data_IF_842043979072
#
_entry.id   IF_842043979072
#
_cell.length_a   1.000
_cell.length_b   1.000
_cell.length_c   1.000
_cell.angle_alpha   90.00
_cell.angle_beta   90.00
_cell.angle_gamma   90.00
#
_symmetry.space_group_name_H-M   'P 1'
#
loop_
_entity.id
_entity.type
_entity.pdbx_description
1 polymer ?
#
# COMPACT_ATOMS: atom_id res chain seq x y z
N UNK A 1 -1.47 -35.79 -51.66
CA UNK A 1 -1.14 -35.85 -50.26
C UNK A 1 -0.91 -34.07 -49.42
N UNK A 2 -2.43 -33.63 -48.75
CA UNK A 2 -1.70 -32.49 -47.51
C UNK A 2 -2.35 -32.76 -46.45
N UNK A 3 -1.37 -32.82 -45.52
CA UNK A 3 -2.12 -32.84 -44.40
C UNK A 3 -3.04 -31.88 -43.49
N UNK A 4 -4.05 -32.31 -42.93
CA UNK A 4 -5.00 -31.85 -42.09
C UNK A 4 -4.48 -31.39 -40.74
N UNK A 5 -4.42 -30.15 -40.39
CA UNK A 5 -3.35 -29.71 -39.16
C UNK A 5 -4.65 -29.26 -38.00
N UNK A 6 -5.27 -30.03 -37.57
CA UNK A 6 -6.02 -29.97 -36.73
C UNK A 6 -6.16 -29.07 -35.28
N UNK A 7 -6.26 -27.52 -35.43
CA UNK A 7 -6.57 -26.93 -34.48
C UNK A 7 -7.23 -27.25 -33.45
N UNK A 8 -7.04 -27.83 -32.55
CA UNK A 8 -7.68 -27.72 -30.74
C UNK A 8 -7.38 -26.60 -30.18
N UNK A 9 -8.76 -26.01 -30.41
CA UNK A 9 -8.82 -24.38 -29.73
C UNK A 9 -9.09 -24.79 -28.26
N UNK A 10 -8.45 -24.62 -27.01
CA UNK A 10 -8.17 -24.95 -25.77
C UNK A 10 -9.21 -24.21 -25.50
N UNK A 11 -10.16 -24.11 -24.96
CA UNK A 11 -11.46 -23.23 -24.56
C UNK A 11 -10.53 -22.86 -22.98
N UNK A 12 -9.65 -22.11 -22.77
CA UNK A 12 -9.81 -21.63 -21.22
C UNK A 12 -10.99 -20.74 -20.92
N UNK A 13 -11.60 -21.41 -19.92
CA UNK A 13 -12.70 -20.73 -19.22
C UNK A 13 -12.14 -19.52 -17.89
N UNK A 14 -12.11 -18.59 -18.46
CA UNK A 14 -12.37 -16.95 -18.15
C UNK A 14 -12.37 -17.24 -16.17
N UNK A 15 -11.53 -16.99 -15.37
CA UNK A 15 -11.24 -17.11 -14.41
C UNK A 15 -12.11 -15.43 -13.66
N UNK A 16 -12.78 -15.21 -13.95
CA UNK A 16 -13.65 -14.02 -13.76
C UNK A 16 -14.20 -13.84 -12.10
N UNK A 17 -13.47 -12.98 -11.16
CA UNK A 17 -13.99 -12.33 -10.08
C UNK A 17 -14.92 -11.16 -10.89
N UNK A 18 -15.81 -11.20 -10.18
CA UNK A 18 -16.98 -9.69 -10.73
C UNK A 18 -16.97 -8.78 -10.03
N UNK A 19 -16.35 -7.39 -9.93
CA UNK A 19 -16.80 -6.60 -8.77
C UNK A 19 -18.60 -5.64 -9.10
N UNK A 20 -19.46 -6.39 -8.28
CA UNK A 20 -20.78 -5.74 -8.60
C UNK A 20 -20.83 -4.55 -8.77
N UNK A 21 -21.29 -3.76 -10.43
CA UNK A 21 -21.06 -2.55 -10.29
C UNK A 21 -21.11 -1.50 -9.38
N UNK A 22 -19.38 -1.23 -9.14
CA UNK A 22 -19.25 -0.34 -8.50
C UNK A 22 -19.35 0.99 -8.31
N UNK A 23 -18.95 1.22 -9.90
CA UNK A 23 -19.09 2.13 -10.29
C UNK A 23 -20.84 2.78 -10.28
N UNK A 24 -22.08 2.44 -9.96
CA UNK A 24 -23.56 2.73 -9.85
C UNK A 24 -23.58 2.96 -8.16
N UNK A 25 -22.52 3.09 -7.15
CA UNK A 25 -22.48 3.39 -5.49
C UNK A 25 -22.72 5.41 -6.20
N UNK A 26 -23.96 5.99 -5.71
CA UNK A 26 -24.63 7.60 -5.93
C UNK A 26 -23.26 7.89 -4.99
N UNK A 27 -23.08 9.85 -5.78
CA UNK A 27 -22.42 10.24 -5.26
C UNK A 27 -22.53 10.79 -4.36
N UNK A 28 -22.04 11.15 -2.92
CA UNK A 28 -22.55 11.13 -1.86
C UNK A 28 -23.39 12.90 -1.81
N UNK A 29 -24.58 12.91 -1.31
CA UNK A 29 -25.45 13.82 -1.29
C UNK A 29 -24.63 14.78 -0.02
N UNK A 30 -24.42 15.94 -0.36
CA UNK A 30 -23.90 16.70 1.09
C UNK A 30 -24.72 16.92 2.28
N UNK A 31 -24.70 15.65 3.40
CA UNK A 31 -24.90 16.08 4.72
C UNK A 31 -26.30 16.03 5.22
N UNK A 32 -27.01 14.78 5.33
CA UNK A 32 -28.30 14.93 6.37
C UNK A 32 -28.01 14.45 7.85
N UNK A 33 -27.34 15.46 8.69
CA UNK A 33 -27.58 14.93 10.25
C UNK A 33 -28.48 14.53 10.57
N UNK A 34 -28.56 12.81 11.01
CA UNK A 34 -29.41 11.78 11.38
C UNK A 34 -29.04 11.41 12.48
N UNK A 35 -29.36 11.30 13.61
CA UNK A 35 -29.90 10.64 14.67
C UNK A 35 -28.53 9.90 15.40
N UNK A 36 -27.87 10.00 16.21
CA UNK A 36 -27.32 8.99 17.24
C UNK A 36 -27.65 7.50 17.19
N UNK A 37 -27.96 6.64 16.76
CA UNK A 37 -27.66 5.12 16.88
C UNK A 37 -26.18 4.86 16.53
N UNK A 38 -25.12 3.87 17.02
CA UNK A 38 -24.22 3.47 17.28
C UNK A 38 -23.63 3.03 15.58
N UNK A 39 -23.56 3.90 14.94
CA UNK A 39 -23.30 3.36 13.24
C UNK A 39 -22.15 2.01 13.42
N UNK A 40 -21.95 0.94 12.99
CA UNK A 40 -20.85 0.39 13.14
C UNK A 40 -19.72 0.85 12.34
N UNK A 41 -18.22 1.01 12.80
CA UNK A 41 -17.23 1.44 11.79
C UNK A 41 -17.14 0.88 10.40
N UNK A 42 -17.27 2.05 9.63
CA UNK A 42 -17.60 1.97 8.25
C UNK A 42 -16.00 1.08 7.64
N UNK A 43 -15.03 1.27 8.66
CA UNK A 43 -13.91 0.51 7.66
C UNK A 43 -13.59 -1.09 8.61
N UNK A 44 -14.19 -1.47 9.90
CA UNK A 44 -13.93 -2.60 10.26
C UNK A 44 -14.67 -3.77 9.85
N UNK A 45 -13.99 -4.14 9.16
CA UNK A 45 -14.12 -5.76 8.47
C UNK A 45 -14.54 -6.77 9.53
N UNK A 46 -15.50 -7.92 9.27
CA UNK A 46 -15.95 -8.96 10.04
C UNK A 46 -15.26 -9.55 9.65
N UNK A 47 -13.98 -10.32 10.68
CA UNK A 47 -13.66 -12.33 10.36
C UNK A 47 -14.83 -12.69 10.11
N UNK A 48 -14.80 -13.80 8.97
CA UNK A 48 -15.91 -14.48 9.32
C UNK A 48 -15.46 -15.93 9.17
N UNK A 49 -15.60 -17.66 10.14
CA UNK A 49 -14.99 -18.14 10.32
C UNK A 49 -15.22 -19.16 8.64
N UNK A 50 -14.07 -19.84 8.89
CA UNK A 50 -13.60 -20.71 7.54
C UNK A 50 -15.05 -21.54 7.17
N UNK A 51 -15.71 -22.21 6.13
CA UNK A 51 -16.41 -23.23 5.68
C UNK A 51 -15.87 -24.31 6.75
N UNK A 52 -17.15 -25.24 7.04
CA UNK A 52 -16.84 -26.30 7.99
C UNK A 52 -16.11 -27.47 6.86
N UNK A 53 -15.43 -28.17 6.93
CA UNK A 53 -14.58 -29.00 6.32
C UNK A 53 -13.74 -28.15 5.13
N UNK A 54 -13.31 -27.33 4.95
CA UNK A 54 -12.46 -26.52 4.03
C UNK A 54 -11.11 -26.96 4.51
N UNK A 55 -10.32 -27.62 3.58
CA UNK A 55 -8.82 -27.95 3.72
C UNK A 55 -8.32 -26.36 4.57
N UNK A 56 -7.50 -26.97 5.40
CA UNK A 56 -6.48 -25.69 5.48
C UNK A 56 -5.89 -25.20 4.76
N UNK A 57 -5.75 -23.82 4.50
CA UNK A 57 -4.84 -23.05 3.24
C UNK A 57 -4.02 -22.52 4.00
N UNK A 58 -2.66 -23.66 3.92
CA UNK A 58 -1.24 -23.19 4.51
C UNK A 58 -0.56 -23.00 3.28
N UNK A 59 -0.34 -21.45 3.12
CA UNK A 59 0.60 -20.78 2.38
C UNK A 59 1.26 -20.19 3.66
N UNK A 60 2.81 -20.58 3.63
CA UNK A 60 3.70 -20.42 4.44
C UNK A 60 4.39 -19.04 4.68
N UNK A 61 4.54 -18.72 2.62
CA UNK A 61 5.15 -16.78 2.56
C UNK A 61 4.27 -16.71 2.68
N UNK A 62 2.98 -16.11 2.25
CA UNK A 62 2.11 -15.46 2.33
C UNK A 62 1.65 -15.38 4.21
N UNK A 63 1.67 -16.27 4.99
CA UNK A 63 1.74 -16.15 6.42
C UNK A 63 3.01 -15.13 6.99
N UNK A 64 4.61 -15.66 6.74
CA UNK A 64 5.60 -14.63 7.08
C UNK A 64 5.57 -13.34 6.39
N UNK A 65 5.29 -13.44 4.95
CA UNK A 65 4.86 -12.00 4.68
C UNK A 65 3.75 -11.13 5.71
N UNK A 66 2.70 -11.68 5.85
CA UNK A 66 1.54 -11.30 6.40
C UNK A 66 2.48 -10.65 8.08
N UNK A 67 2.50 -11.69 8.88
CA UNK A 67 3.66 -11.70 9.77
C UNK A 67 4.95 -10.48 9.83
N UNK A 68 5.46 -10.49 8.77
CA UNK A 68 6.57 -9.52 8.27
C UNK A 68 5.94 -7.40 8.28
N UNK A 69 4.87 -7.85 7.69
CA UNK A 69 3.83 -6.61 7.18
C UNK A 69 3.57 -6.19 8.77
N UNK A 70 2.86 -6.55 9.70
CA UNK A 70 2.37 -6.18 10.59
C UNK A 70 3.60 -5.95 11.77
N UNK A 71 4.75 -6.63 11.15
CA UNK A 71 5.69 -6.53 12.63
C UNK A 71 6.97 -5.08 11.96
N UNK A 72 6.32 -4.52 10.90
CA UNK A 72 6.77 -3.05 10.30
C UNK A 72 8.23 -3.40 9.31
N UNK A 73 7.79 -5.00 8.98
CA UNK A 73 9.45 -5.07 7.90
C UNK A 73 8.69 -5.40 6.84
N UNK A 74 8.05 -4.38 5.85
CA UNK A 74 7.06 -4.50 4.64
C UNK A 74 7.83 -5.29 3.75
N UNK A 75 7.24 -6.63 3.41
CA UNK A 75 7.65 -7.46 2.34
C UNK A 75 7.54 -6.64 0.75
N UNK A 76 6.55 -5.25 0.73
CA UNK A 76 5.71 -4.56 -0.33
C UNK A 76 4.64 -5.66 -0.27
N UNK A 77 4.03 -5.73 -1.59
CA UNK A 77 2.83 -6.69 -1.88
C UNK A 77 3.10 -7.85 -1.51
N UNK A 78 1.58 -7.86 -0.58
CA UNK A 78 1.29 -9.61 -0.06
C UNK A 78 0.63 -10.36 -1.45
N UNK A 79 1.59 -11.29 -1.36
CA UNK A 79 0.93 -11.94 -3.13
C UNK A 79 1.71 -14.05 -2.95
N UNK A 80 1.83 -14.05 -1.72
CA UNK A 80 2.45 -15.37 -1.27
C UNK A 80 3.42 -15.66 -2.32
N UNK A 81 4.61 -14.63 -2.77
CA UNK A 81 5.57 -15.16 -3.64
C UNK A 81 7.22 -14.70 -2.90
N UNK A 82 8.05 -15.75 -3.01
CA UNK A 82 9.87 -15.55 -2.71
C UNK A 82 9.89 -14.40 -3.98
N UNK A 83 10.00 -13.27 -3.18
CA UNK A 83 10.37 -12.04 -4.29
C UNK A 83 11.90 -11.37 -3.07
N UNK A 84 12.47 -10.36 -4.23
CA UNK A 84 13.28 -10.02 -3.39
C UNK A 84 13.23 -8.97 -2.53
N UNK A 85 11.60 -7.99 -2.14
CA UNK A 85 10.94 -7.23 -1.26
C UNK A 85 11.15 -8.22 -0.26
N UNK A 86 10.34 -9.89 -0.16
CA UNK A 86 10.54 -10.22 1.12
C UNK A 86 11.36 -11.04 1.45
N UNK A 87 12.98 -11.40 0.54
CA UNK A 87 13.69 -11.49 1.41
C UNK A 87 14.61 -10.37 2.07
N UNK A 88 14.08 -9.16 1.42
CA UNK A 88 14.68 -8.29 2.18
C UNK A 88 13.88 -7.80 3.63
N UNK A 89 13.12 -7.87 3.40
CA UNK A 89 12.28 -7.73 4.49
C UNK A 89 12.34 -8.95 5.74
N UNK A 90 12.72 -10.07 5.35
CA UNK A 90 13.18 -11.03 6.24
C UNK A 90 14.85 -11.21 6.90
N UNK A 91 15.71 -10.14 5.67
CA UNK A 91 17.55 -9.99 6.11
C UNK A 91 17.04 -8.31 7.15
N UNK A 92 16.26 -7.89 7.15
CA UNK A 92 15.82 -6.58 8.53
C UNK A 92 15.24 -7.25 9.31
N UNK A 93 14.12 -8.13 9.43
CA UNK A 93 13.75 -8.55 10.65
C UNK A 93 15.12 -8.85 11.81
N UNK A 94 15.43 -10.22 10.94
CA UNK A 94 16.25 -10.98 11.08
C UNK A 94 17.40 -9.92 12.08
N UNK A 95 18.41 -8.81 11.00
CA UNK A 95 19.17 -8.15 11.73
C UNK A 95 18.25 -7.43 13.22
N UNK A 96 17.07 -6.59 12.89
CA UNK A 96 16.71 -6.36 14.07
C UNK A 96 16.28 -7.82 15.10
N UNK A 97 15.92 -8.77 15.05
CA UNK A 97 16.28 -9.84 16.48
C UNK A 97 17.22 -10.17 16.81
N UNK A 98 18.53 -9.62 15.98
CA UNK A 98 19.65 -10.61 16.33
C UNK A 98 19.67 -11.54 15.89
N UNK A 99 19.28 -11.92 14.74
CA UNK A 99 19.30 -13.69 13.88
C UNK A 99 20.58 -13.11 12.90
N UNK A 100 20.99 -14.39 12.15
CA UNK A 100 21.25 -14.25 11.08
C UNK A 100 20.86 -13.48 10.19
N UNK A 101 21.57 -12.73 9.63
CA UNK A 101 20.45 -11.67 8.39
C UNK A 101 20.89 -12.66 6.99
N UNK A 102 20.36 -13.84 6.73
CA UNK A 102 20.23 -14.32 5.50
C UNK A 102 19.47 -14.46 4.21
N UNK A 103 18.53 -13.66 5.05
CA UNK A 103 17.38 -13.72 4.30
C UNK A 103 16.30 -14.64 3.57
N UNK A 104 16.43 -16.07 4.43
CA UNK A 104 15.77 -16.72 4.46
C UNK A 104 14.74 -17.01 5.68
N UNK A 105 13.93 -17.49 4.98
CA UNK A 105 12.72 -18.61 6.25
C UNK A 105 13.23 -19.71 6.54
N UNK A 106 13.82 -19.51 7.64
CA UNK A 106 14.38 -20.73 8.48
C UNK A 106 13.66 -21.15 9.66
N UNK A 107 13.96 -21.87 10.62
CA UNK A 107 13.27 -22.39 11.99
C UNK A 107 13.15 -21.33 12.65
N UNK A 108 14.08 -20.43 12.91
CA UNK A 108 14.61 -19.59 14.26
C UNK A 108 14.18 -18.15 13.34
N UNK A 109 13.91 -17.94 12.52
CA UNK A 109 13.70 -16.97 11.87
C UNK A 109 12.03 -16.96 11.74
N UNK A 110 11.02 -18.34 11.47
CA UNK A 110 9.72 -18.63 11.59
C UNK A 110 9.18 -18.48 13.11
N UNK A 111 10.06 -19.24 13.84
CA UNK A 111 9.80 -19.25 15.60
C UNK A 111 9.87 -17.50 15.76
N UNK A 112 11.03 -16.76 15.60
CA UNK A 112 10.85 -15.68 15.82
C UNK A 112 10.02 -14.48 15.77
N UNK A 113 9.64 -14.60 14.30
CA UNK A 113 8.69 -13.97 13.22
C UNK A 113 6.84 -14.27 14.32
N UNK A 114 6.55 -15.62 13.91
CA UNK A 114 5.05 -15.76 14.33
C UNK A 114 5.41 -15.95 16.09
N UNK A 115 6.19 -16.06 16.44
CA UNK A 115 5.93 -16.50 17.64
C UNK A 115 4.86 -18.02 18.16
N UNK A 116 4.18 -18.00 19.21
CA UNK A 116 3.70 -19.05 20.20
C UNK A 116 2.46 -19.06 19.08
N UNK A 117 1.79 -17.97 18.50
CA UNK A 117 0.49 -17.67 18.65
C UNK A 117 -0.11 -16.95 17.05
N UNK A 118 0.76 -17.46 15.83
CA UNK A 118 0.84 -17.07 14.13
C UNK A 118 -0.46 -16.43 13.84
N UNK A 119 -0.47 -15.34 13.32
CA UNK A 119 -1.86 -14.67 12.59
C UNK A 119 -1.85 -16.03 11.10
N UNK A 120 -2.83 -16.28 11.10
CA UNK A 120 -3.24 -16.74 9.48
C UNK A 120 -2.48 -16.27 8.34
N UNK A 121 -2.32 -17.15 7.38
CA UNK A 121 -1.94 -16.17 6.14
C UNK A 121 -3.30 -15.62 5.05
N UNK A 122 -4.64 -15.92 5.64
CA UNK A 122 -5.85 -14.83 5.21
C UNK A 122 -6.57 -15.50 5.96
N UNK A 123 -7.68 -13.89 6.05
CA UNK A 123 -9.01 -14.57 6.55
C UNK A 123 -10.05 -14.36 5.42
N UNK A 124 -11.40 -14.57 5.55
CA UNK A 124 -12.33 -14.37 4.99
C UNK A 124 -13.21 -13.42 5.80
N UNK A 125 -12.95 -11.47 4.95
CA UNK A 125 -13.96 -10.73 5.79
C UNK A 125 -15.24 -10.86 4.89
N UNK A 126 -16.30 -10.11 5.86
CA UNK A 126 -17.67 -9.44 5.11
C UNK A 126 -16.91 -8.15 4.76
N UNK A 127 -17.31 -7.76 3.76
CA UNK A 127 -16.82 -6.27 3.40
C UNK A 127 -18.16 -5.06 3.77
N UNK A 128 -17.98 -3.84 5.03
CA UNK A 128 -18.96 -3.10 5.35
C UNK A 128 -19.12 -2.54 4.60
N UNK A 129 -20.86 -2.19 4.18
CA UNK A 129 -21.42 -1.04 3.69
C UNK A 129 -20.49 0.35 3.64
N UNK A 130 -19.79 0.46 4.68
CA UNK A 130 -19.09 1.59 4.56
C UNK A 130 -17.96 1.73 3.62
N UNK A 131 -17.24 0.58 3.46
CA UNK A 131 -15.91 1.04 2.97
C UNK A 131 -16.42 0.62 1.71
N UNK A 132 -17.15 -0.38 1.19
CA UNK A 132 -17.69 -0.80 -0.33
C UNK A 132 -18.19 0.81 -1.08
N UNK A 133 -18.63 1.68 -0.30
CA UNK A 133 -19.17 3.22 -0.85
C UNK A 133 -17.37 3.72 -1.77
N UNK A 134 -17.79 4.49 -2.92
CA UNK A 134 -16.81 5.42 -3.66
C UNK A 134 -16.68 6.28 -2.81
N UNK A 135 -16.03 7.67 -3.87
CA UNK A 135 -16.51 7.53 -5.13
C UNK A 135 -15.18 6.72 -5.74
N UNK A 136 -15.83 6.32 -6.54
CA UNK A 136 -14.57 5.23 -7.93
C UNK A 136 -14.50 6.27 -8.78
N UNK A 137 -13.50 6.33 -9.43
CA UNK A 137 -13.60 6.82 -11.06
C UNK A 137 -12.69 6.22 -12.14
N UNK A 138 -12.85 6.92 -13.41
CA UNK A 138 -11.81 6.28 -14.29
C UNK A 138 -11.12 7.75 -14.57
N UNK A 139 -9.84 7.13 -14.27
CA UNK A 139 -8.50 8.07 -13.96
C UNK A 139 -8.48 8.28 -15.77
N UNK A 140 -8.14 9.85 -15.92
CA UNK A 140 -7.51 9.92 -17.74
C UNK A 140 -6.25 9.66 -17.68
N UNK A 141 -5.71 9.70 -18.90
CA UNK A 141 -3.89 9.26 -18.53
C UNK A 141 -3.08 10.66 -18.20
N UNK A 142 -3.33 11.66 -18.84
CA UNK A 142 -3.16 13.01 -18.46
C UNK A 142 -3.14 13.82 -17.59
N UNK A 143 -2.28 13.51 -17.11
CA UNK A 143 -1.96 15.14 -15.84
C UNK A 143 -3.18 16.02 -15.62
N UNK A 144 -2.86 16.89 -16.80
CA UNK A 144 -4.38 18.06 -17.24
C UNK A 144 -5.54 17.80 -17.26
N UNK A 145 -5.75 16.85 -17.57
CA UNK A 145 -6.85 15.91 -17.75
C UNK A 145 -7.50 15.03 -15.92
N UNK A 146 -6.52 14.70 -15.21
CA UNK A 146 -6.42 14.34 -14.35
C UNK A 146 -7.10 15.67 -13.35
N UNK A 147 -6.32 16.80 -13.41
CA UNK A 147 -6.34 17.94 -12.89
C UNK A 147 -7.91 18.35 -12.88
N UNK A 148 -8.72 18.12 -13.70
CA UNK A 148 -10.15 18.68 -13.73
C UNK A 148 -11.29 17.75 -12.19
N UNK A 149 -10.22 16.54 -12.36
CA UNK A 149 -11.45 15.53 -11.45
C UNK A 149 -11.77 16.16 -9.79
N UNK A 150 -12.61 16.12 -9.11
CA UNK A 150 -12.36 16.21 -7.94
C UNK A 150 -11.66 15.55 -6.58
N UNK A 151 -11.38 14.47 -7.31
CA UNK A 151 -10.11 13.66 -6.07
C UNK A 151 -9.75 12.67 -7.61
N UNK A 152 -8.73 12.15 -6.90
CA UNK A 152 -7.60 11.16 -7.93
C UNK A 152 -8.15 9.90 -6.95
N UNK A 153 -9.62 9.51 -6.72
CA UNK A 153 -9.95 7.82 -5.84
C UNK A 153 -9.60 7.10 -6.46
N UNK A 154 -9.80 5.78 -6.05
CA UNK A 154 -9.83 4.47 -6.49
C UNK A 154 -10.63 4.46 -8.24
N UNK A 155 -9.73 3.35 -8.50
CA UNK A 155 -10.71 3.19 -10.15
C UNK A 155 -11.92 2.39 -9.76
N UNK A 156 -12.16 1.05 -8.75
CA UNK A 156 -12.97 -0.04 -8.29
C UNK A 156 -12.94 0.03 -7.04
N UNK A 157 -14.08 -0.94 -6.62
CA UNK A 157 -13.81 -1.57 -5.14
C UNK A 157 -12.82 -2.63 -5.08
N UNK A 158 -12.48 -3.44 -5.79
CA UNK A 158 -11.33 -4.07 -5.87
C UNK A 158 -10.15 -3.81 -5.61
N UNK A 159 -9.76 -2.37 -6.08
CA UNK A 159 -8.04 -1.59 -6.24
C UNK A 159 -8.52 -1.30 -4.58
N UNK A 160 -9.55 -0.67 -3.77
CA UNK A 160 -9.52 -0.18 -3.05
C UNK A 160 -9.46 -1.28 -2.03
N UNK A 161 -9.48 -2.64 -2.16
CA UNK A 161 -9.65 -3.85 -0.99
C UNK A 161 -8.56 -3.91 -1.50
N UNK A 162 -7.59 -4.13 -2.47
CA UNK A 162 -6.16 -4.75 -2.43
C UNK A 162 -5.32 -3.71 -1.26
N UNK A 163 -5.34 -2.39 -2.10
CA UNK A 163 -4.87 -1.83 -0.89
C UNK A 163 -4.87 -1.86 0.65
N UNK A 164 -6.67 -2.06 1.15
CA UNK A 164 -6.47 -2.62 2.27
C UNK A 164 -6.00 -3.48 3.19
N UNK A 165 -5.56 -4.63 1.82
CA UNK A 165 -4.89 -5.71 2.40
C UNK A 165 -3.94 -5.71 2.09
N UNK A 166 -3.11 -4.73 1.47
CA UNK A 166 -1.83 -4.55 1.50
C UNK A 166 -1.43 -5.26 0.23
N UNK A 167 -1.85 -5.75 -1.18
CA UNK A 167 -1.99 -6.35 -1.92
C UNK A 167 -2.08 -6.07 -3.43
N UNK A 168 -2.36 -6.79 -4.84
CA UNK A 168 -2.81 -6.52 -5.39
C UNK A 168 -4.45 -6.94 -6.17
N UNK A 169 -5.09 -6.47 -6.76
CA UNK A 169 -6.07 -6.85 -7.48
C UNK A 169 -6.39 -8.40 -8.17
N UNK A 170 -4.96 -8.58 -8.83
CA UNK A 170 -5.01 -9.97 -8.89
C UNK A 170 -4.61 -11.24 -7.92
N UNK A 171 -4.11 -10.70 -7.08
CA UNK A 171 -3.96 -11.91 -6.14
C UNK A 171 -5.62 -11.59 -5.17
N UNK A 172 -5.97 -10.53 -5.38
CA UNK A 172 -7.56 -11.08 -4.04
C UNK A 172 -7.96 -11.80 -5.48
N UNK A 173 -8.15 -11.53 -6.56
CA UNK A 173 -8.87 -12.79 -7.75
C UNK A 173 -7.77 -14.00 -7.54
N UNK A 174 -7.38 -13.91 -7.20
CA UNK A 174 -6.46 -15.49 -7.40
C UNK A 174 -6.68 -16.32 -5.95
N UNK A 175 -7.16 -15.35 -4.74
CA UNK A 175 -7.15 -16.06 -3.61
C UNK A 175 -8.78 -16.52 -3.60
N UNK A 176 -9.57 -16.12 -4.29
CA UNK A 176 -11.18 -16.25 -4.54
C UNK A 176 -11.65 -17.32 -4.90
N UNK A 177 -12.66 -18.11 -4.86
CA UNK A 177 -13.23 -18.72 -6.19
C UNK A 177 -13.42 -18.19 -6.99
N UNK A 178 -13.38 -19.13 -8.61
CA UNK A 178 -14.06 -17.80 -9.81
C UNK A 178 -15.33 -17.52 -9.57
N UNK A 179 -15.70 -16.78 -9.77
CA UNK A 179 -16.73 -15.73 -9.78
C UNK A 179 -17.41 -15.41 -8.43
N UNK A 180 -16.88 -15.39 -7.90
CA UNK A 180 -16.80 -14.73 -5.90
C UNK A 180 -17.40 -13.22 -6.54
N UNK A 181 -18.51 -12.60 -6.16
CA UNK A 181 -18.96 -11.54 -5.98
C UNK A 181 -18.07 -10.59 -5.13
N UNK A 182 -17.51 -9.42 -5.78
CA UNK A 182 -17.10 -8.31 -4.78
C UNK A 182 -17.95 -7.26 -4.47
N UNK A 183 -18.68 -6.83 -3.38
CA UNK A 183 -19.53 -5.78 -3.22
C UNK A 183 -19.96 -5.87 -1.43
N UNK A 184 -20.85 -4.62 -1.15
CA UNK A 184 -21.20 -4.43 0.11
C UNK A 184 -21.37 -5.78 0.62
N UNK A 185 -21.17 -5.97 1.84
CA UNK A 185 -21.86 -7.15 2.91
C UNK A 185 -21.84 -8.75 2.35
N UNK A 186 -20.94 -8.91 0.84
CA UNK A 186 -19.94 -9.76 0.18
C UNK A 186 -19.04 -10.36 0.96
N UNK A 187 -18.85 -11.52 1.26
CA UNK A 187 -17.85 -12.31 1.80
C UNK A 187 -16.36 -12.63 1.00
N UNK A 188 -15.10 -12.07 1.31
CA UNK A 188 -13.78 -12.26 0.49
C UNK A 188 -13.07 -12.18 1.03
N UNK A 189 -11.84 -13.77 0.81
CA UNK A 189 -10.79 -13.83 1.31
C UNK A 189 -9.90 -12.86 1.41
N UNK A 190 -9.15 -12.74 1.93
CA UNK A 190 -7.95 -11.52 2.00
C UNK A 190 -6.69 -11.92 2.69
N UNK A 191 -5.19 -11.53 2.63
CA UNK A 191 -4.88 -11.39 3.23
C UNK A 191 -4.63 -11.02 4.81
N UNK A 192 -4.10 -11.86 5.97
CA UNK A 192 -4.68 -11.37 7.32
C UNK A 192 -4.11 -10.11 7.94
N UNK A 193 -4.48 -8.91 7.45
CA UNK A 193 -3.71 -7.29 7.40
C UNK A 193 -4.92 -7.16 8.76
N UNK A 194 -4.39 -7.20 9.88
CA UNK A 194 -5.27 -6.15 10.98
C UNK A 194 -6.13 -5.21 10.42
N UNK A 195 -7.47 -5.13 11.26
CA UNK A 195 -8.48 -3.98 11.20
C UNK A 195 -8.06 -2.74 12.50
N UNK A 196 -8.05 -2.04 11.78
CA UNK A 196 -7.13 -0.70 12.37
C UNK A 196 -9.16 0.48 12.35
N UNK A 197 -9.04 1.10 13.46
CA UNK A 197 -10.36 1.70 13.35
C UNK A 197 -10.08 3.34 13.45
N UNK A 198 -11.37 3.47 12.73
CA UNK A 198 -11.05 5.24 12.27
C UNK A 198 -10.33 6.32 13.38
N UNK A 199 -9.16 6.63 13.13
CA UNK A 199 -8.49 7.18 13.52
C UNK A 199 -8.94 8.76 14.56
N UNK A 200 -9.04 9.31 15.23
CA UNK A 200 -9.26 10.49 15.70
C UNK A 200 -7.95 11.39 15.91
N UNK A 201 -7.92 12.42 14.64
CA UNK A 201 -6.76 12.93 14.36
C UNK A 201 -6.77 14.18 14.59
N UNK A 202 -5.86 15.23 15.52
CA UNK A 202 -5.71 16.51 15.60
C UNK A 202 -5.76 17.22 14.27
N UNK A 203 -6.32 18.34 14.02
CA UNK A 203 -6.14 19.27 12.54
C UNK A 203 -6.31 18.38 11.38
N UNK A 204 -7.15 17.39 11.73
CA UNK A 204 -7.32 16.48 10.40
C UNK A 204 -8.58 16.70 9.61
N UNK A 205 -8.21 17.59 8.72
CA UNK A 205 -9.38 18.47 7.94
C UNK A 205 -9.05 17.38 6.64
N UNK A 206 -8.77 16.79 6.67
CA UNK A 206 -8.37 16.35 4.98
C UNK A 206 -8.49 14.47 5.22
N UNK A 207 -9.24 13.95 6.12
CA UNK A 207 -9.82 12.74 6.55
C UNK A 207 -8.48 11.85 6.63
N UNK A 208 -7.59 12.28 7.16
CA UNK A 208 -6.54 11.52 7.42
C UNK A 208 -6.65 10.03 8.11
N UNK A 209 -7.44 10.13 9.11
CA UNK A 209 -7.92 9.26 9.61
C UNK A 209 -8.74 7.81 9.23
N UNK A 210 -9.22 8.23 8.28
CA UNK A 210 -10.35 7.38 7.18
C UNK A 210 -9.11 6.89 6.66
N UNK A 211 -8.14 7.43 5.67
CA UNK A 211 -7.06 7.49 5.21
C UNK A 211 -6.50 6.26 5.80
N UNK A 212 -5.59 6.05 7.05
CA UNK A 212 -5.40 5.16 7.98
C UNK A 212 -6.20 4.02 8.17
N UNK A 213 -7.27 4.19 8.23
CA UNK A 213 -8.23 2.80 8.77
C UNK A 213 -8.56 2.29 7.09
N UNK A 214 -8.53 2.85 6.20
CA UNK A 214 -9.09 2.63 4.80
C UNK A 214 -7.73 1.70 4.30
N UNK A 215 -6.23 2.18 4.34
CA UNK A 215 -5.16 1.18 4.40
C UNK A 215 -5.03 0.48 5.53
N UNK A 216 -5.41 0.24 6.67
CA UNK A 216 -5.16 -0.82 7.54
C UNK A 216 -3.89 -0.29 8.53
N UNK A 217 -3.61 0.74 8.45
CA UNK A 217 -2.62 1.36 9.48
C UNK A 217 -2.29 2.05 10.23
N UNK A 218 -2.20 1.39 11.89
CA UNK A 218 -2.37 1.90 13.01
C UNK A 218 -2.13 3.34 13.27
N UNK A 219 -3.10 4.32 13.67
CA UNK A 219 -2.19 5.73 14.18
C UNK A 219 -1.24 6.01 14.89
N UNK A 220 -1.28 4.88 15.78
CA UNK A 220 0.30 4.34 16.52
C UNK A 220 1.23 3.82 16.33
N UNK A 221 2.18 4.30 16.08
CA UNK A 221 3.36 4.08 15.70
C UNK A 221 4.70 4.02 16.64
N UNK A 222 5.34 3.08 16.41
CA UNK A 222 6.96 3.29 16.96
C UNK A 222 7.61 4.73 16.30
N UNK A 223 8.14 5.45 17.39
CA UNK A 223 8.64 7.26 16.90
C UNK A 223 9.88 6.66 16.76
N UNK A 224 10.24 7.17 15.52
CA UNK A 224 11.65 7.44 14.64
C UNK A 224 12.22 8.02 15.49
N UNK A 225 13.90 8.02 15.25
CA UNK A 225 14.93 8.79 15.65
C UNK A 225 15.38 9.52 14.07
N UNK A 226 15.49 8.74 13.60
CA UNK A 226 16.48 8.67 12.15
C UNK A 226 15.72 8.06 11.37
N UNK A 227 16.11 8.00 9.28
CA UNK A 227 16.01 7.54 8.34
C UNK A 227 16.96 7.06 7.98
N UNK A 228 17.05 6.25 6.94
CA UNK A 228 17.82 5.79 6.28
C UNK A 228 17.60 5.51 5.34
N UNK A 229 17.73 6.15 4.09
CA UNK A 229 17.94 5.35 2.53
C UNK A 229 18.97 4.80 1.90
N UNK A 230 18.80 3.16 1.71
CA UNK A 230 19.60 2.84 1.57
C UNK A 230 19.25 2.04 -0.40
N UNK A 231 20.32 3.33 -1.19
CA UNK A 231 20.06 3.44 -2.90
C UNK A 231 20.27 1.48 -3.28
N UNK A 232 21.52 1.18 -2.78
CA UNK A 232 22.29 0.16 -3.07
C UNK A 232 20.72 -1.40 -2.60
N UNK A 233 20.56 -0.91 -1.74
CA UNK A 233 19.63 -2.33 -0.92
C UNK A 233 18.04 -1.45 -1.51
N UNK A 234 17.99 -0.73 -2.01
CA UNK A 234 16.44 -0.29 -2.83
C UNK A 234 15.61 -0.19 -1.75
N UNK A 235 15.70 -0.02 -0.16
CA UNK A 235 15.17 0.33 0.98
C UNK A 235 15.29 1.52 1.80
N UNK A 236 14.07 1.93 2.54
CA UNK A 236 14.32 2.88 3.32
C UNK A 236 14.09 1.84 4.74
N UNK A 237 14.72 2.54 5.50
CA UNK A 237 15.13 1.79 7.16
C UNK A 237 14.15 3.25 8.37
N UNK A 238 13.92 2.42 9.43
CA UNK A 238 13.69 3.32 9.80
C UNK A 238 14.14 3.42 11.51
N UNK A 239 14.73 3.75 12.31
CA UNK A 239 15.54 3.69 13.73
C UNK A 239 14.97 4.63 14.45
N UNK A 240 15.71 3.79 16.27
CA UNK A 240 15.32 4.50 17.38
C UNK A 240 16.05 5.61 17.75
N UNK A 241 16.21 5.66 18.67
CA UNK A 241 17.07 6.32 19.72
C UNK A 241 17.99 5.46 20.14
N UNK A 242 18.24 4.30 20.21
CA UNK A 242 19.08 3.40 20.27
C UNK A 242 19.72 2.69 18.90
N UNK A 243 19.64 2.95 17.70
CA UNK A 243 19.80 3.09 16.54
C UNK A 243 19.47 1.27 16.43
N UNK A 244 18.45 1.26 16.88
CA UNK A 244 18.09 -0.06 16.35
C UNK A 244 16.76 -0.33 15.09
N UNK A 245 16.47 -1.12 14.38
CA UNK A 245 15.75 -0.88 13.41
C UNK A 245 14.40 -1.19 13.59
N UNK A 246 13.67 -0.64 13.46
CA UNK A 246 11.99 -0.49 14.41
C UNK A 246 10.86 -0.51 12.85
N UNK A 247 11.37 -0.40 11.54
CA UNK A 247 10.33 -0.27 10.39
C UNK A 247 12.00 -0.45 9.12
N UNK A 248 11.11 -1.33 8.15
CA UNK A 248 11.71 -1.43 6.78
C UNK A 248 10.65 -1.07 5.83
N UNK A 249 10.82 -0.38 4.33
CA UNK A 249 10.24 -0.67 3.69
C UNK A 249 10.82 -0.82 2.16
N UNK A 250 10.38 -1.67 1.54
CA UNK A 250 10.84 -1.68 -0.13
C UNK A 250 10.46 -0.15 -0.31
N UNK A 251 11.68 0.56 -1.43
CA UNK A 251 11.85 1.82 -2.02
C UNK A 251 12.29 2.54 -3.35
N UNK A 252 11.63 2.59 -4.10
CA UNK A 252 11.91 3.17 -5.50
C UNK A 252 12.69 4.19 -5.49
N UNK A 253 14.02 4.43 -6.01
CA UNK A 253 14.87 5.69 -6.04
C UNK A 253 15.00 5.91 -7.33
N UNK A 254 15.36 7.17 -7.33
CA UNK A 254 15.94 7.95 -8.53
C UNK A 254 16.22 7.65 -9.46
N UNK A 255 16.62 7.47 -11.05
CA UNK A 255 16.73 6.97 -11.97
C UNK A 255 18.62 7.83 -12.13
N UNK A 256 18.71 7.39 -13.30
CA UNK A 256 20.13 7.78 -13.68
C UNK A 256 20.04 9.22 -14.19
N UNK A 257 18.98 9.62 -14.56
CA UNK A 257 18.47 10.94 -14.78
C UNK A 257 18.62 12.08 -13.75
N UNK A 258 18.15 11.76 -12.90
CA UNK A 258 17.02 12.19 -11.31
C UNK A 258 17.76 11.18 -10.52
N UNK A 259 19.59 11.13 -9.94
CA UNK A 259 20.10 10.40 -9.02
C UNK A 259 19.55 10.90 -7.49
N UNK A 260 19.23 9.58 -7.28
CA UNK A 260 18.95 9.85 -5.19
C UNK A 260 19.93 10.57 -4.93
N UNK A 261 19.78 11.38 -4.12
CA UNK A 261 20.94 12.70 -3.35
C UNK A 261 21.54 12.40 -2.42
N UNK A 262 22.31 11.76 -2.92
CA UNK A 262 23.13 10.96 -1.12
C UNK A 262 23.69 11.93 -0.36
N UNK A 263 23.29 12.05 0.80
CA UNK A 263 23.42 13.07 1.67
C UNK A 263 23.23 13.06 3.03
N UNK A 264 23.09 13.84 4.16
CA UNK A 264 22.42 14.28 5.04
C UNK A 264 21.33 15.06 4.58
N UNK A 265 19.91 14.69 5.25
CA UNK A 265 18.73 15.66 5.01
C UNK A 265 17.97 15.60 6.12
N UNK A 266 17.39 15.82 6.10
CA UNK A 266 16.35 16.17 7.42
C UNK A 266 14.77 16.83 6.88
N UNK A 267 13.92 15.63 7.64
CA UNK A 267 12.31 16.01 7.50
C UNK A 267 11.61 17.25 7.43
N UNK A 268 11.04 18.15 7.07
CA UNK A 268 10.92 19.55 7.11
C UNK A 268 9.10 19.07 7.84
N UNK A 269 8.48 18.07 6.83
CA UNK A 269 6.99 17.64 7.50
C UNK A 269 6.15 16.92 6.87
N UNK A 270 5.03 17.13 7.28
CA UNK A 270 4.34 15.58 6.51
C UNK A 270 2.95 16.11 6.24
N UNK A 271 2.69 16.27 5.08
CA UNK A 271 2.04 16.68 3.93
C UNK A 271 0.47 15.54 3.85
N UNK A 272 -0.68 15.44 5.03
CA UNK A 272 -1.42 14.52 4.36
C UNK A 272 -2.37 14.71 3.88
N UNK A 273 -2.50 13.91 2.39
CA UNK A 273 -4.00 13.71 1.69
C UNK A 273 -3.41 15.15 1.00
N UNK A 274 -2.17 15.61 0.50
CA UNK A 274 -1.89 16.28 -0.40
C UNK A 274 -2.63 16.66 -1.43
N UNK A 275 -2.69 17.81 -1.80
CA UNK A 275 -2.58 18.38 -3.59
C UNK A 275 -1.30 18.38 -4.13
N UNK A 276 -1.26 18.00 -5.69
CA UNK A 276 -0.11 17.49 -6.25
C UNK A 276 -0.38 18.82 -7.21
N UNK A 277 0.68 19.54 -6.95
CA UNK A 277 1.38 20.70 -7.88
C UNK A 277 2.14 20.09 -8.81
N UNK A 278 1.29 19.72 -9.90
CA UNK A 278 2.48 19.50 -11.36
C UNK A 278 3.29 20.76 -11.90
N UNK A 279 4.20 20.76 -12.24
CA UNK A 279 5.25 21.68 -12.64
C UNK A 279 6.18 20.55 -14.03
N UNK A 280 5.36 20.81 -15.20
CA UNK A 280 6.26 20.12 -16.35
C UNK A 280 7.73 20.55 -16.86
N UNK A 281 7.91 21.56 -16.05
CA UNK A 281 9.42 22.27 -16.15
C UNK A 281 10.44 21.15 -15.70
N UNK A 282 9.95 20.79 -14.38
CA UNK A 282 10.80 19.88 -13.50
C UNK A 282 10.75 18.63 -13.99
N UNK A 283 10.47 17.81 -15.05
CA UNK A 283 10.09 16.60 -15.81
C UNK A 283 10.84 16.60 -16.93
N UNK A 284 12.08 15.89 -17.22
CA UNK A 284 12.26 15.99 -18.55
C UNK A 284 11.70 15.22 -19.98
N UNK A 285 10.97 14.25 -19.44
CA UNK A 285 10.06 13.14 -20.22
C UNK A 285 8.53 14.24 -20.27
N UNK A 286 8.10 15.20 -19.80
CA UNK A 286 7.15 15.63 -19.71
C UNK A 286 6.53 15.77 -21.61
N UNK A 287 5.29 15.74 -21.58
CA UNK A 287 5.24 15.85 -23.06
C UNK A 287 4.99 17.50 -23.52
N UNK A 288 5.51 18.01 -24.75
CA UNK A 288 5.48 19.23 -24.84
C UNK A 288 3.62 19.83 -24.64
N UNK A 289 2.44 19.05 -24.77
CA UNK A 289 1.48 19.69 -24.15
C UNK A 289 1.24 19.93 -22.93
N UNK A 290 1.92 19.47 -22.11
CA UNK A 290 1.94 19.49 -20.45
C UNK A 290 1.91 20.66 -19.96
N UNK A 291 1.05 21.38 -19.02
CA UNK A 291 1.00 22.65 -18.52
C UNK A 291 0.59 22.61 -16.78
N UNK A 292 1.37 23.56 -16.39
CA UNK A 292 1.27 23.73 -14.60
C UNK A 292 0.09 23.29 -14.36
N UNK A 293 -0.40 22.41 -13.19
CA UNK A 293 -1.38 21.87 -12.67
C UNK A 293 -2.01 21.54 -11.35
N UNK A 294 -2.86 21.70 -10.45
CA UNK A 294 -3.04 21.31 -9.68
C UNK A 294 -4.10 19.97 -9.24
N UNK A 295 -3.31 19.18 -8.85
CA UNK A 295 -4.28 18.09 -8.92
C UNK A 295 -4.81 17.67 -7.33
N UNK A 296 -5.90 17.34 -7.48
CA UNK A 296 -6.38 16.71 -6.20
C UNK A 296 -6.33 15.65 -5.70
N UNK A 297 -6.58 15.49 -4.22
CA UNK A 297 -5.59 14.66 -3.33
C UNK A 297 -6.38 13.21 -3.50
N UNK A 298 -5.80 12.04 -3.54
CA UNK A 298 -6.52 10.65 -3.97
C UNK A 298 -5.15 9.31 -3.84
N UNK A 299 -5.50 8.45 -3.57
CA UNK A 299 -4.43 7.50 -3.62
C UNK A 299 -4.13 6.84 -4.84
N UNK A 300 -4.85 7.16 -5.79
CA UNK A 300 -3.92 7.30 -7.62
C UNK A 300 -3.61 8.78 -7.82
N UNK A 301 -3.43 10.07 -6.90
CA UNK A 301 -2.64 10.85 -6.79
C UNK A 301 -0.94 10.31 -7.72
N UNK A 302 -0.03 10.93 -7.95
CA UNK A 302 1.31 10.89 -8.37
C UNK A 302 2.17 10.65 -7.46
N UNK A 303 1.85 11.53 -6.06
CA UNK A 303 2.43 11.44 -4.60
C UNK A 303 1.74 10.23 -3.60
N UNK A 304 0.78 9.75 -4.28
CA UNK A 304 -0.44 9.19 -3.17
C UNK A 304 -0.62 9.68 -1.94
N UNK A 305 -1.06 8.92 -1.19
CA UNK A 305 -1.86 9.61 0.56
C UNK A 305 -1.02 10.45 1.35
N UNK A 306 0.49 10.24 0.51
CA UNK A 306 1.01 11.44 1.87
C UNK A 306 2.41 12.21 0.94
N UNK A 307 3.09 13.05 1.30
CA UNK A 307 4.26 13.23 0.99
C UNK A 307 4.76 13.73 2.41
N UNK A 308 5.74 13.14 2.70
CA UNK A 308 7.56 13.76 3.71
C UNK A 308 8.13 14.56 2.85
N UNK A 309 8.21 15.58 3.25
CA UNK A 309 9.21 16.60 2.78
C UNK A 309 10.69 16.68 3.26
N UNK A 310 11.39 17.40 2.43
CA UNK A 310 13.02 16.78 2.73
C UNK A 310 13.83 18.13 3.07
N UNK A 311 14.73 18.85 3.48
CA UNK A 311 15.25 19.74 3.01
C UNK A 311 16.02 19.52 1.92
N UNK A 312 16.24 18.56 1.13
CA UNK A 312 16.31 19.00 -0.17
C UNK A 312 15.01 19.47 -0.84
N UNK A 313 15.14 20.43 -1.79
CA UNK A 313 14.49 21.32 -2.41
C UNK A 313 14.00 20.44 -3.58
N UNK A 314 12.50 19.93 -3.56
CA UNK A 314 11.37 19.29 -4.50
C UNK A 314 11.84 17.64 -4.57
N UNK A 315 12.50 17.36 -3.39
CA UNK A 315 12.30 15.93 -2.95
C UNK A 315 11.77 15.75 -1.62
N UNK A 316 11.08 14.30 -2.12
CA UNK A 316 10.52 13.52 -0.88
C UNK A 316 10.22 12.50 -0.69
N UNK A 317 9.44 11.88 0.43
CA UNK A 317 9.38 10.56 0.12
C UNK A 317 7.80 10.53 0.64
N UNK A 318 7.26 9.51 -0.63
CA UNK A 318 5.80 9.46 -0.81
C UNK A 318 5.26 8.15 -1.28
N UNK A 319 4.21 7.78 -1.74
CA UNK A 319 3.10 7.19 -1.97
C UNK A 319 3.31 7.10 -3.47
N UNK A 320 2.53 6.31 -3.71
CA UNK A 320 2.35 5.51 -5.44
C UNK A 320 0.45 4.89 -5.84
N UNK A 321 0.26 5.36 -6.81
CA UNK A 321 -0.50 4.47 -7.51
C UNK A 321 -0.41 3.10 -7.58
N UNK A 322 0.87 3.12 -7.79
CA UNK A 322 1.33 1.50 -8.63
C UNK A 322 1.93 0.57 -7.52
N UNK A 323 1.49 0.13 -6.22
CA UNK A 323 2.28 0.00 -5.39
C UNK A 323 3.25 -1.41 -6.08
N UNK A 324 2.73 -2.29 -6.95
CA UNK A 324 3.56 -3.54 -7.73
C UNK A 324 4.61 -2.84 -8.24
N UNK A 325 5.02 -1.53 -8.52
CA UNK A 325 5.88 -1.36 -9.19
C UNK A 325 7.69 -0.50 -8.31
N UNK A 326 6.71 -1.03 -7.24
CA UNK A 326 8.02 -0.38 -5.82
C UNK A 326 9.08 -1.53 -6.04
N UNK A 327 10.30 -1.21 -5.62
CA UNK A 327 11.64 -1.55 -6.00
C UNK A 327 11.81 -2.45 -7.57
N UNK A 328 11.24 -2.07 -8.29
CA UNK A 328 11.19 -2.36 -10.47
C UNK A 328 11.24 -1.49 -11.13
N UNK A 329 10.69 -0.18 -10.33
CA UNK A 329 11.53 0.99 -11.75
C UNK A 329 12.31 2.18 -11.47
N UNK A 330 12.47 2.80 -11.82
CA UNK A 330 13.00 4.49 -11.62
C UNK A 330 12.10 5.45 -11.10
N UNK A 331 12.91 6.35 -10.39
CA UNK A 331 11.92 7.96 -10.24
C UNK A 331 12.74 8.97 -10.86
N UNK A 332 11.79 10.09 -10.84
CA UNK A 332 12.96 11.41 -10.69
C UNK A 332 13.11 11.87 -10.10
N UNK A 333 14.28 11.08 -8.83
CA UNK A 333 14.48 11.38 -7.83
C UNK A 333 14.07 11.35 -6.34
N UNK A 334 12.58 11.10 -6.63
CA UNK A 334 11.73 11.22 -5.35
C UNK A 334 12.11 9.79 -4.19
N UNK A 335 11.94 9.24 -3.41
CA UNK A 335 11.42 7.71 -2.87
C UNK A 335 10.06 7.35 -2.53
N UNK A 336 9.47 6.66 -3.31
CA UNK A 336 8.81 6.07 -3.45
C UNK A 336 8.08 4.97 -2.57
N UNK A 337 7.13 5.42 -2.24
CA UNK A 337 6.59 3.58 -1.11
C UNK A 337 5.50 3.23 -1.69
N UNK A 338 4.99 1.75 -1.41
CA UNK A 338 3.71 1.89 -1.06
C UNK A 338 2.44 2.98 0.09
N UNK A 339 1.29 2.97 -0.42
CA UNK A 339 0.65 3.97 -0.15
C UNK A 339 0.36 3.93 1.78
N UNK A 340 0.63 2.68 1.95
CA UNK A 340 0.57 1.53 3.15
C UNK A 340 1.63 2.23 4.30
N UNK A 341 2.87 1.67 3.26
CA UNK A 341 3.99 1.74 3.99
C UNK A 341 4.54 3.61 4.13
N UNK A 342 3.83 4.35 3.08
CA UNK A 342 4.34 5.58 3.20
C UNK A 342 3.16 6.55 4.30
N UNK A 343 1.86 5.87 4.50
CA UNK A 343 1.15 6.37 5.82
C UNK A 343 1.76 6.28 7.10
N UNK A 344 2.43 4.48 7.18
CA UNK A 344 2.79 3.94 8.56
C UNK A 344 4.02 4.80 8.56
N UNK A 345 4.85 5.14 7.40
CA UNK A 345 6.07 5.88 8.02
C UNK A 345 5.76 7.60 8.60
N UNK A 346 4.54 8.08 7.59
CA UNK A 346 4.24 9.46 8.14
C UNK A 346 3.63 9.60 9.79
N UNK A 347 3.22 8.11 10.44
CA UNK A 347 2.60 8.58 11.76
C UNK A 347 4.40 8.14 12.89
N UNK A 348 5.71 7.77 11.91
CA UNK A 348 6.56 7.46 13.04
C UNK A 348 7.53 8.41 12.78
N UNK A 349 7.39 9.58 11.95
CA UNK A 349 8.47 10.48 11.75
C UNK A 349 7.92 11.78 11.87
N UNK A 350 8.81 12.74 12.50
CA UNK A 350 8.38 14.32 12.76
C UNK A 350 9.41 15.46 12.20
N UNK A 351 8.89 17.03 12.38
CA UNK A 351 10.18 17.64 12.01
C UNK A 351 11.25 17.82 12.53
N UNK A 352 11.97 18.09 11.81
CA UNK A 352 13.43 18.39 11.93
C UNK A 352 14.39 16.90 12.14
N UNK A 353 12.99 15.85 12.49
CA UNK A 353 14.22 14.14 11.84
C UNK A 353 15.35 14.26 11.15
N UNK A 354 16.07 13.70 11.24
CA UNK A 354 17.54 12.98 10.03
C UNK A 354 16.61 12.54 9.33
N UNK A 355 17.54 12.27 8.41
CA UNK A 355 17.33 11.60 6.86
C UNK A 355 18.75 11.11 6.37
N UNK A 356 19.11 9.82 6.23
CA UNK A 356 20.50 9.87 5.80
C UNK A 356 20.47 8.93 4.22
N UNK A 357 20.66 9.44 3.50
CA UNK A 357 20.45 8.84 2.04
C UNK A 357 22.06 8.11 1.76
N UNK A 358 22.03 7.06 1.45
CA UNK A 358 23.55 6.39 1.52
C UNK A 358 23.54 5.59 0.35
N UNK A 359 24.69 5.22 -0.44
CA UNK A 359 24.95 4.68 -1.93
C UNK A 359 24.36 3.56 -2.05
#
# INVERSE_FOLDING_TARGET
>A
MKQSVLLIALFCSACNVSVTDANESQPATPEQKSGAQSAADPYAFVVQPEPAGAPARVDSILQAQVALDRAGFSPGVLDGREGMSFTKALTGFQQARGLTPNGQYDEATAKALLGDAPPPATWIVQVPEGFARGPFAVLPKGLNEQAKLPALSYRNLLEKLAERFHTTPEVLVALNPPGTKVGAGTSIRVPAIANQPVATIEGDERGWGETLAGLAVAKDQPRADHIVVDKSEGLLKVYDANDEMIAQFPATTGSQHDPLPIGNWTVKGVSRNPDFHYNPDLFWDAAAKDEKAVLKPGPNGPVGVVWIDLSKDHYGIHGTPEPQNIGRTQSHGCIRLTNWDAARLAQMVQGSMKALFQP
#
